data_IF_344449782719
#
_entry.id   IF_344449782719
#
_cell.length_a   1.000
_cell.length_b   1.000
_cell.length_c   1.000
_cell.angle_alpha   90.00
_cell.angle_beta   90.00
_cell.angle_gamma   90.00
#
_symmetry.space_group_name_H-M   'P 1'
#
loop_
_entity.id
_entity.type
_entity.pdbx_description
1 polymer ?
#
# COMPACT_ATOMS: atom_id res chain seq x y z
N UNK A 1 -1.43 -21.26 -4.23
CA UNK A 1 -1.14 -22.30 -4.97
C UNK A 1 -2.39 -22.60 -5.43
N UNK A 2 -3.69 -23.13 -5.21
CA UNK A 2 -5.17 -23.73 -5.87
C UNK A 2 -5.46 -22.96 -6.84
N UNK A 3 -5.77 -21.29 -6.12
CA UNK A 3 -6.20 -20.98 -7.01
C UNK A 3 -5.27 -20.36 -8.52
N UNK A 4 -4.01 -20.05 -8.34
CA UNK A 4 -3.04 -19.79 -9.73
C UNK A 4 -3.54 -21.13 -10.75
N UNK A 5 -3.32 -22.45 -10.34
CA UNK A 5 -3.66 -23.10 -11.43
C UNK A 5 -4.66 -23.38 -11.70
N UNK A 6 -5.64 -22.88 -11.11
CA UNK A 6 -7.00 -23.06 -11.28
C UNK A 6 -6.99 -21.59 -12.50
N UNK A 7 -6.41 -20.46 -12.11
CA UNK A 7 -6.58 -19.33 -13.43
C UNK A 7 -5.85 -20.08 -14.35
N UNK A 8 -4.75 -20.76 -14.54
CA UNK A 8 -3.58 -21.80 -15.99
C UNK A 8 -4.68 -22.11 -16.89
N UNK A 9 -5.30 -23.09 -15.62
CA UNK A 9 -6.65 -23.68 -16.10
C UNK A 9 -7.66 -23.22 -17.44
N UNK A 10 -7.99 -21.86 -16.50
CA UNK A 10 -9.19 -21.10 -17.26
C UNK A 10 -8.66 -20.55 -18.24
N UNK A 11 -7.36 -19.53 -18.22
CA UNK A 11 -6.47 -19.32 -19.40
C UNK A 11 -6.52 -20.28 -20.71
N UNK A 12 -5.82 -21.81 -20.10
CA UNK A 12 -5.57 -23.00 -21.47
C UNK A 12 -7.29 -22.40 -21.72
N UNK A 13 -8.06 -22.89 -21.19
CA UNK A 13 -9.63 -23.30 -21.85
C UNK A 13 -9.66 -22.30 -22.46
N UNK A 14 -9.72 -20.49 -22.14
CA UNK A 14 -10.06 -19.66 -23.27
C UNK A 14 -9.27 -19.18 -24.64
N UNK A 15 -8.37 -20.03 -24.43
CA UNK A 15 -7.32 -20.00 -25.90
C UNK A 15 -7.64 -21.27 -27.04
N UNK A 16 -7.86 -22.05 -25.86
CA UNK A 16 -8.27 -23.60 -26.72
C UNK A 16 -9.89 -23.39 -27.28
N UNK A 17 -10.45 -22.24 -26.53
CA UNK A 17 -12.39 -22.70 -26.88
C UNK A 17 -12.34 -21.78 -28.55
N UNK A 18 -12.94 -22.61 -29.32
CA UNK A 18 -13.08 -21.94 -30.32
C UNK A 18 -14.29 -20.80 -30.40
N UNK A 19 -13.61 -19.67 -30.68
CA UNK A 19 -14.37 -17.98 -31.23
C UNK A 19 -16.04 -17.91 -32.21
N UNK A 20 -16.90 -17.67 -31.84
CA UNK A 20 -17.54 -16.82 -32.43
C UNK A 20 -17.52 -17.22 -33.93
N UNK A 21 -16.63 -16.11 -34.25
CA UNK A 21 -16.15 -15.44 -35.65
C UNK A 21 -15.32 -16.86 -36.69
N UNK A 22 -15.09 -18.12 -35.77
CA UNK A 22 -14.41 -18.61 -36.65
C UNK A 22 -14.71 -19.21 -37.82
N UNK A 23 -14.51 -20.01 -39.15
CA UNK A 23 -15.11 -20.20 -39.77
C UNK A 23 -15.70 -21.88 -39.63
N UNK A 24 -15.70 -22.70 -38.68
CA UNK A 24 -16.08 -23.75 -38.05
C UNK A 24 -17.63 -23.51 -37.33
N UNK A 25 -17.44 -22.31 -36.44
CA UNK A 25 -18.54 -21.97 -35.89
C UNK A 25 -19.61 -21.96 -36.44
N UNK A 26 -18.92 -20.76 -37.59
CA UNK A 26 -20.31 -20.03 -38.37
C UNK A 26 -21.06 -20.74 -38.86
N UNK A 27 -20.16 -22.15 -39.69
CA UNK A 27 -20.87 -23.28 -39.93
C UNK A 27 -21.70 -23.81 -39.03
N UNK A 28 -21.28 -24.24 -38.00
CA UNK A 28 -22.17 -25.32 -36.63
C UNK A 28 -23.63 -24.14 -36.62
N UNK A 29 -23.36 -22.85 -37.00
CA UNK A 29 -24.58 -21.88 -36.03
C UNK A 29 -25.28 -22.10 -37.07
N UNK A 30 -25.35 -22.23 -38.47
CA UNK A 30 -25.89 -22.04 -39.60
C UNK A 30 -26.36 -23.70 -40.05
N UNK A 31 -26.41 -24.27 -39.53
CA UNK A 31 -26.51 -25.82 -39.99
C UNK A 31 -27.86 -25.81 -39.07
N UNK A 32 -28.92 -25.69 -39.22
CA UNK A 32 -30.32 -26.21 -39.27
C UNK A 32 -30.59 -27.46 -38.91
N UNK A 33 -29.59 -28.12 -39.94
CA UNK A 33 -29.88 -29.52 -40.30
C UNK A 33 -29.67 -30.73 -39.85
N UNK A 34 -29.32 -30.70 -38.37
CA UNK A 34 -28.89 -32.14 -37.49
C UNK A 34 -28.09 -33.21 -38.47
N UNK A 35 -26.89 -32.25 -39.29
CA UNK A 35 -26.19 -33.08 -39.92
C UNK A 35 -24.94 -32.84 -39.48
N UNK A 36 -24.26 -34.02 -38.57
CA UNK A 36 -23.21 -34.70 -37.50
C UNK A 36 -21.89 -33.81 -38.58
N UNK A 37 -21.82 -32.46 -37.78
CA UNK A 37 -20.54 -31.71 -38.96
C UNK A 37 -19.47 -32.36 -38.26
N UNK A 38 -18.36 -32.54 -38.53
CA UNK A 38 -17.13 -33.53 -37.90
C UNK A 38 -16.42 -32.05 -37.77
N UNK A 39 -16.12 -31.99 -36.09
CA UNK A 39 -15.80 -30.38 -36.19
C UNK A 39 -13.82 -30.63 -36.44
N UNK A 40 -13.17 -31.36 -36.05
CA UNK A 40 -12.26 -31.57 -36.26
C UNK A 40 -11.52 -33.04 -36.33
N UNK A 41 -10.70 -33.46 -38.26
CA UNK A 41 -10.01 -34.32 -38.09
C UNK A 41 -9.34 -34.79 -37.25
N UNK A 42 -9.53 -36.43 -37.47
CA UNK A 42 -8.79 -37.66 -36.85
C UNK A 42 -7.52 -37.07 -35.73
N UNK A 43 -6.65 -36.20 -35.99
CA UNK A 43 -5.42 -35.94 -35.26
C UNK A 43 -5.86 -35.09 -34.17
N UNK A 44 -6.83 -35.05 -33.81
CA UNK A 44 -7.46 -33.80 -32.92
C UNK A 44 -8.43 -34.22 -31.31
N UNK A 45 -8.33 -35.76 -31.77
CA UNK A 45 -9.25 -35.95 -30.24
C UNK A 45 -8.58 -35.90 -28.83
N UNK A 46 -7.60 -35.84 -29.12
CA UNK A 46 -6.73 -35.18 -27.48
C UNK A 46 -7.17 -33.73 -27.41
N UNK A 47 -7.02 -33.17 -28.43
CA UNK A 47 -7.72 -31.47 -27.84
C UNK A 47 -9.09 -31.55 -27.90
N UNK A 48 -10.16 -32.44 -28.19
CA UNK A 48 -11.47 -32.13 -28.06
C UNK A 48 -11.53 -32.72 -26.59
N UNK A 49 -10.84 -34.12 -25.91
CA UNK A 49 -11.14 -34.89 -24.54
C UNK A 49 -10.40 -33.82 -23.83
N UNK A 50 -9.18 -32.70 -23.87
CA UNK A 50 -8.51 -31.85 -23.27
C UNK A 50 -10.04 -30.84 -22.99
N UNK A 51 -10.39 -30.11 -23.68
CA UNK A 51 -11.32 -29.33 -23.81
C UNK A 51 -12.69 -29.24 -22.55
N UNK A 52 -12.48 -30.34 -23.33
CA UNK A 52 -13.79 -31.26 -22.20
C UNK A 52 -13.46 -31.19 -20.75
N UNK A 53 -12.44 -32.06 -20.67
CA UNK A 53 -11.99 -32.17 -18.98
C UNK A 53 -11.75 -31.12 -18.43
N UNK A 54 -11.01 -30.00 -18.93
CA UNK A 54 -10.57 -28.16 -18.66
C UNK A 54 -11.64 -27.94 -18.19
N UNK A 55 -13.02 -28.07 -19.03
CA UNK A 55 -14.13 -27.45 -18.87
C UNK A 55 -15.04 -27.94 -17.77
N UNK A 56 -15.29 -29.38 -17.10
CA UNK A 56 -15.91 -30.14 -16.65
C UNK A 56 -14.91 -29.44 -15.05
N UNK A 57 -13.83 -29.70 -15.23
CA UNK A 57 -13.02 -29.39 -14.27
C UNK A 57 -13.18 -28.20 -13.24
N UNK A 58 -13.29 -26.77 -14.24
CA UNK A 58 -13.08 -25.71 -14.45
C UNK A 58 -14.62 -25.33 -13.54
N UNK A 59 -16.20 -25.87 -14.30
CA UNK A 59 -16.94 -25.90 -13.54
C UNK A 59 -16.93 -26.05 -12.16
N UNK A 60 -16.65 -27.77 -12.30
CA UNK A 60 -16.72 -28.09 -10.66
C UNK A 60 -15.96 -27.28 -9.59
N UNK A 61 -14.56 -27.12 -9.69
CA UNK A 61 -13.79 -26.06 -8.92
C UNK A 61 -14.60 -24.40 -8.80
N UNK A 62 -15.24 -23.94 -10.06
CA UNK A 62 -16.06 -23.14 -9.92
C UNK A 62 -17.18 -23.12 -8.44
N UNK A 63 -17.99 -23.88 -9.04
CA UNK A 63 -18.88 -24.65 -8.19
C UNK A 63 -18.83 -25.00 -6.39
N UNK A 64 -17.73 -25.53 -6.35
CA UNK A 64 -16.81 -25.94 -5.29
C UNK A 64 -16.94 -24.23 -4.32
N UNK A 65 -15.76 -23.14 -5.21
CA UNK A 65 -15.57 -22.17 -4.43
C UNK A 65 -16.66 -20.96 -4.37
N UNK A 66 -18.16 -21.44 -5.10
CA UNK A 66 -19.01 -20.45 -5.03
C UNK A 66 -19.80 -20.94 -3.73
N UNK A 67 -19.78 -22.38 -3.19
CA UNK A 67 -20.55 -22.67 -2.41
C UNK A 67 -19.84 -22.38 -1.42
N UNK A 68 -18.64 -22.50 -0.66
CA UNK A 68 -17.56 -22.45 -0.09
C UNK A 68 -17.83 -20.55 0.65
N UNK A 69 -17.80 -19.60 -0.58
CA UNK A 69 -18.03 -17.98 -0.74
C UNK A 69 -19.22 -17.68 0.10
N UNK A 70 -20.52 -18.70 -0.65
CA UNK A 70 -22.13 -18.70 0.11
C UNK A 70 -22.00 -18.67 1.38
N UNK A 71 -21.70 -19.71 1.74
CA UNK A 71 -21.58 -20.57 3.43
C UNK A 71 -20.98 -19.32 3.89
N UNK A 72 -19.29 -18.97 3.58
CA UNK A 72 -19.15 -18.03 4.72
C UNK A 72 -19.74 -16.44 4.62
N UNK A 73 -20.46 -16.18 3.75
CA UNK A 73 -20.82 -14.83 3.73
C UNK A 73 -22.44 -14.85 4.45
N UNK A 74 -22.81 -16.38 4.70
CA UNK A 74 -24.30 -16.80 5.45
C UNK A 74 -23.55 -16.62 7.03
N UNK A 75 -22.30 -17.24 7.15
CA UNK A 75 -22.12 -17.13 8.38
C UNK A 75 -21.24 -16.10 9.54
N UNK A 76 -20.12 -15.18 8.22
CA UNK A 76 -19.61 -14.02 8.44
C UNK A 76 -20.03 -12.73 8.33
N UNK A 77 -21.88 -12.83 7.72
CA UNK A 77 -22.12 -11.33 6.73
C UNK A 77 -21.38 -10.75 7.02
N UNK A 78 -20.51 -10.95 6.15
CA UNK A 78 -19.60 -9.79 4.93
C UNK A 78 -19.96 -10.00 3.33
N UNK A 79 -20.69 -8.77 3.54
CA UNK A 79 -20.78 -8.44 2.08
C UNK A 79 -19.60 -8.34 0.97
N UNK A 80 -18.38 -8.28 1.05
CA UNK A 80 -17.07 -7.85 0.69
C UNK A 80 -16.87 -8.83 -0.40
N UNK A 81 -17.45 -10.15 -0.65
CA UNK A 81 -17.28 -10.99 -1.35
C UNK A 81 -18.42 -11.22 -2.82
N UNK A 82 -18.87 -10.17 -2.84
CA UNK A 82 -19.86 -10.31 -4.03
C UNK A 82 -19.30 -10.30 -5.50
N UNK A 83 -18.24 -9.78 -5.49
CA UNK A 83 -17.90 -9.57 -7.12
C UNK A 83 -16.93 -11.11 -7.49
N UNK A 84 -16.37 -11.76 -6.26
CA UNK A 84 -15.98 -13.11 -6.79
C UNK A 84 -17.03 -13.81 -6.66
N UNK A 85 -18.17 -13.25 -6.07
CA UNK A 85 -19.50 -14.58 -6.36
C UNK A 85 -19.88 -14.41 -7.71
N UNK A 86 -20.24 -12.99 -8.45
CA UNK A 86 -19.88 -12.83 -9.80
C UNK A 86 -19.19 -13.35 -10.47
N UNK A 87 -18.02 -13.55 -10.26
CA UNK A 87 -16.46 -13.46 -11.02
C UNK A 87 -17.11 -15.16 -11.77
N UNK A 88 -17.03 -16.21 -10.36
CA UNK A 88 -17.68 -17.38 -10.44
C UNK A 88 -18.77 -17.61 -11.75
N UNK A 89 -19.59 -17.12 -11.13
CA UNK A 89 -21.08 -16.86 -11.85
C UNK A 89 -20.03 -17.09 -13.56
N UNK A 90 -19.62 -15.91 -14.18
CA UNK A 90 -19.32 -16.07 -15.50
C UNK A 90 -18.32 -16.76 -16.09
N UNK A 91 -17.43 -17.83 -15.03
CA UNK A 91 -16.66 -18.39 -15.38
C UNK A 91 -17.47 -19.41 -15.55
N UNK A 92 -18.93 -20.00 -14.58
CA UNK A 92 -19.04 -21.10 -15.02
C UNK A 92 -20.12 -21.10 -16.65
N UNK A 93 -20.84 -19.72 -16.54
CA UNK A 93 -21.48 -19.76 -18.05
C UNK A 93 -20.44 -19.58 -19.29
N UNK A 94 -19.27 -19.15 -18.76
CA UNK A 94 -18.38 -19.50 -20.15
C UNK A 94 -17.73 -20.66 -20.27
N UNK A 95 -17.59 -21.87 -19.14
CA UNK A 95 -17.38 -22.47 -19.32
C UNK A 95 -18.69 -24.00 -19.85
N UNK A 96 -19.96 -23.53 -19.73
CA UNK A 96 -21.02 -24.24 -20.26
C UNK A 96 -21.36 -23.77 -21.57
N UNK A 97 -20.39 -24.76 -22.45
CA UNK A 97 -20.56 -24.38 -24.22
C UNK A 97 -22.08 -25.63 -24.26
N UNK A 98 -22.55 -25.19 -24.75
CA UNK A 98 -23.47 -25.67 -25.31
C UNK A 98 -23.81 -26.94 -26.80
N UNK A 99 -22.82 -26.54 -27.36
CA UNK A 99 -22.23 -27.41 -28.23
C UNK A 99 -21.48 -28.25 -27.79
N UNK A 100 -21.54 -29.82 -27.43
CA UNK A 100 -21.02 -31.01 -26.81
C UNK A 100 -19.57 -31.38 -28.50
N UNK A 101 -20.21 -31.38 -29.35
CA UNK A 101 -19.36 -31.75 -30.37
C UNK A 101 -18.34 -30.77 -31.00
N UNK A 102 -18.61 -29.23 -30.91
CA UNK A 102 -17.47 -28.44 -31.89
C UNK A 102 -17.38 -27.08 -30.67
N UNK A 103 -17.29 -27.22 -29.59
CA UNK A 103 -16.80 -26.78 -28.48
C UNK A 103 -17.04 -24.64 -28.69
N UNK A 104 -18.25 -24.60 -30.01
CA UNK A 104 -18.55 -23.20 -30.59
C UNK A 104 -19.18 -22.41 -28.95
N UNK A 105 -18.64 -21.25 -28.80
CA UNK A 105 -19.15 -20.17 -27.89
C UNK A 105 -20.08 -19.00 -28.47
N UNK A 106 -21.24 -18.96 -27.90
CA UNK A 106 -21.84 -18.13 -28.34
C UNK A 106 -21.39 -16.25 -28.67
N UNK A 107 -21.81 -15.45 -29.44
CA UNK A 107 -20.88 -14.15 -29.40
C UNK A 107 -21.21 -13.43 -27.59
N UNK A 108 -22.68 -13.43 -27.15
CA UNK A 108 -22.74 -12.58 -26.09
C UNK A 108 -22.09 -13.72 -24.57
N UNK A 109 -21.43 -15.12 -24.77
CA UNK A 109 -21.15 -16.15 -23.58
C UNK A 109 -19.55 -15.55 -23.84
N UNK A 110 -18.59 -15.37 -25.52
CA UNK A 110 -17.57 -15.37 -25.70
C UNK A 110 -17.49 -13.88 -24.70
N UNK A 111 -17.78 -12.69 -24.88
CA UNK A 111 -17.62 -11.29 -24.42
C UNK A 111 -17.71 -11.41 -22.52
N UNK A 112 -18.88 -12.18 -21.84
CA UNK A 112 -18.67 -12.54 -21.00
C UNK A 112 -17.54 -13.07 -20.29
N UNK A 113 -17.04 -14.68 -21.51
CA UNK A 113 -15.80 -15.28 -20.71
C UNK A 113 -14.29 -14.27 -20.80
N UNK A 114 -14.49 -13.25 -21.65
CA UNK A 114 -13.12 -12.27 -21.89
C UNK A 114 -13.12 -11.30 -20.64
N UNK A 115 -14.22 -11.18 -19.82
CA UNK A 115 -14.31 -10.08 -19.00
C UNK A 115 -13.79 -11.22 -17.72
N UNK A 116 -14.53 -12.20 -17.14
CA UNK A 116 -14.23 -13.19 -16.51
C UNK A 116 -13.00 -13.80 -16.67
N UNK A 117 -12.15 -14.11 -17.57
CA UNK A 117 -11.12 -13.86 -17.49
C UNK A 117 -9.93 -12.94 -17.34
N UNK A 118 -10.41 -11.21 -17.68
CA UNK A 118 -9.75 -10.46 -17.29
C UNK A 118 -9.55 -10.49 -15.74
N UNK A 119 -11.38 -10.39 -14.90
CA UNK A 119 -11.29 -10.03 -13.76
C UNK A 119 -10.62 -10.78 -13.15
N UNK A 120 -10.28 -12.38 -13.31
CA UNK A 120 -9.55 -13.06 -12.65
C UNK A 120 -8.37 -13.14 -12.04
N UNK A 121 -7.67 -12.63 -13.00
CA UNK A 121 -6.39 -11.94 -13.30
C UNK A 121 -6.32 -10.77 -12.35
N UNK A 122 -7.30 -9.86 -12.39
CA UNK A 122 -7.07 -9.04 -11.30
C UNK A 122 -7.17 -9.64 -9.91
N UNK A 123 -8.60 -10.19 -9.43
CA UNK A 123 -8.87 -11.13 -8.39
C UNK A 123 -7.19 -11.73 -7.96
N UNK A 124 -6.76 -12.60 -8.97
CA UNK A 124 -4.88 -13.02 -8.52
C UNK A 124 -4.17 -11.97 -7.71
N UNK A 125 -4.35 -11.00 -8.54
CA UNK A 125 -3.49 -9.53 -8.07
C UNK A 125 -3.85 -9.05 -6.38
N UNK A 126 -5.35 -9.11 -6.17
CA UNK A 126 -5.90 -9.03 -4.82
C UNK A 126 -5.21 -10.05 -4.17
N UNK A 127 -5.05 -11.00 -4.74
CA UNK A 127 -4.68 -12.32 -3.36
C UNK A 127 -3.51 -12.31 -3.23
N UNK A 128 -3.08 -11.65 -3.88
CA UNK A 128 -1.21 -12.04 -3.56
C UNK A 128 -0.93 -10.84 -2.32
N UNK A 129 -1.84 -10.29 -2.02
CA UNK A 129 -2.37 -9.11 -0.64
C UNK A 129 -1.75 -10.05 0.37
N UNK A 130 -2.18 -10.99 0.83
CA UNK A 130 -2.34 -12.09 1.81
C UNK A 130 -0.76 -13.00 2.01
N UNK A 131 0.61 -12.56 0.99
CA UNK A 131 1.47 -13.46 1.40
C UNK A 131 2.57 -11.91 2.02
N UNK A 132 3.25 -12.70 2.86
CA UNK A 132 4.52 -11.94 3.51
C UNK A 132 5.12 -10.92 2.76
N UNK A 133 5.74 -12.15 2.10
CA UNK A 133 6.98 -10.72 1.10
C UNK A 133 6.46 -9.91 0.08
N UNK A 134 5.32 -10.24 -0.13
CA UNK A 134 4.35 -9.82 -2.27
C UNK A 134 4.02 -8.55 -1.47
N UNK A 135 2.91 -9.35 -0.52
CA UNK A 135 1.67 -8.26 -0.56
C UNK A 135 2.12 -7.13 0.01
N UNK A 136 3.02 -6.58 0.88
CA UNK A 136 3.31 -5.39 0.92
C UNK A 136 3.53 -4.48 -0.36
N UNK A 137 4.04 -4.99 -1.32
CA UNK A 137 3.90 -3.92 -2.51
C UNK A 137 2.74 -3.81 -2.91
N UNK A 138 2.01 -5.22 -3.37
CA UNK A 138 0.84 -5.11 -3.89
C UNK A 138 -0.09 -3.90 -2.48
N UNK A 139 -0.30 -4.28 -1.81
CA UNK A 139 -0.86 -3.15 -0.67
C UNK A 139 -0.66 -1.73 -1.09
N UNK A 140 0.64 -1.77 -1.18
CA UNK A 140 1.20 -0.11 -1.08
C UNK A 140 0.94 0.43 -2.37
N UNK A 141 0.94 -0.67 -3.85
CA UNK A 141 0.50 -0.28 -5.12
C UNK A 141 -1.29 0.10 -5.56
N UNK A 142 -1.94 -0.38 -4.72
CA UNK A 142 -3.46 -0.25 -4.45
C UNK A 142 -3.95 1.15 -3.43
N UNK A 143 -3.06 1.49 -2.48
CA UNK A 143 -3.17 2.44 -1.97
C UNK A 143 -2.71 3.54 -2.52
N UNK A 144 -1.86 3.71 -3.50
CA UNK A 144 -0.72 4.54 -4.54
C UNK A 144 -1.87 5.39 -5.57
N UNK A 145 -2.51 3.87 -6.22
CA UNK A 145 -3.56 4.11 -7.41
C UNK A 145 -4.68 4.57 -6.90
N UNK A 146 -5.03 4.41 -5.82
CA UNK A 146 -6.69 4.65 -4.98
C UNK A 146 -6.37 6.24 -4.53
N UNK A 147 -5.14 6.94 -4.33
CA UNK A 147 -5.34 7.75 -3.74
C UNK A 147 -4.89 8.56 -5.00
N UNK A 148 -4.07 8.14 -5.89
CA UNK A 148 -4.37 8.89 -7.19
C UNK A 148 -5.40 9.31 -8.24
N UNK A 149 -6.32 8.06 -8.03
CA UNK A 149 -7.49 8.39 -8.76
C UNK A 149 -8.25 9.01 -8.09
N UNK A 150 -8.73 9.37 -6.96
CA UNK A 150 -9.12 10.08 -5.45
C UNK A 150 -9.13 11.72 -5.86
N UNK A 151 -7.95 11.98 -5.83
CA UNK A 151 -6.91 13.13 -6.27
C UNK A 151 -7.41 13.73 -7.83
N UNK A 152 -6.80 13.03 -8.49
CA UNK A 152 -6.96 13.63 -9.83
C UNK A 152 -7.88 13.14 -11.43
N UNK A 153 -8.77 12.64 -10.59
CA UNK A 153 -9.75 11.97 -11.41
C UNK A 153 -10.64 12.73 -12.08
N UNK A 154 -11.48 13.25 -11.49
CA UNK A 154 -12.16 14.75 -11.44
C UNK A 154 -11.53 15.71 -12.73
N UNK A 155 -10.16 16.29 -11.73
CA UNK A 155 -9.56 17.18 -13.40
C UNK A 155 -9.14 16.41 -14.27
N UNK A 156 -8.41 15.40 -14.21
CA UNK A 156 -8.84 14.99 -15.64
C UNK A 156 -9.74 14.40 -16.48
N UNK A 157 -10.71 14.05 -15.80
CA UNK A 157 -12.28 14.05 -16.47
C UNK A 157 -12.64 15.01 -17.45
N UNK A 158 -12.91 16.49 -16.50
CA UNK A 158 -12.94 17.73 -17.07
C UNK A 158 -12.22 17.87 -18.06
N UNK A 159 -11.00 17.63 -17.96
CA UNK A 159 -9.93 18.25 -18.52
C UNK A 159 -9.87 17.43 -20.05
N UNK A 160 -10.17 16.07 -20.31
CA UNK A 160 -10.37 15.64 -21.38
C UNK A 160 -11.42 15.84 -21.85
N UNK A 161 -12.54 15.85 -20.92
CA UNK A 161 -14.32 16.61 -21.87
C UNK A 161 -14.15 17.76 -22.75
N UNK A 162 -13.09 19.09 -21.69
CA UNK A 162 -13.35 20.30 -22.57
C UNK A 162 -12.12 20.43 -23.76
N UNK A 163 -11.07 19.55 -24.07
CA UNK A 163 -10.72 19.18 -25.60
C UNK A 163 -11.81 18.26 -26.84
N UNK A 164 -11.76 17.17 -25.76
CA UNK A 164 -12.87 16.09 -26.35
C UNK A 164 -14.05 17.05 -27.46
N UNK A 165 -14.55 17.46 -26.81
CA UNK A 165 -16.14 17.95 -27.08
C UNK A 165 -15.53 19.20 -28.32
N UNK A 166 -14.33 20.11 -28.19
CA UNK A 166 -13.86 20.79 -29.26
C UNK A 166 -13.74 19.87 -30.65
N UNK A 167 -12.62 19.16 -30.25
CA UNK A 167 -11.97 18.27 -30.86
C UNK A 167 -13.20 17.27 -31.62
N UNK A 168 -13.95 17.33 -31.07
CA UNK A 168 -15.05 16.76 -32.02
C UNK A 168 -15.60 17.68 -33.22
N UNK A 169 -16.05 19.16 -32.11
CA UNK A 169 -16.55 19.58 -33.49
C UNK A 169 -15.16 20.38 -34.79
N UNK A 170 -14.13 20.37 -34.36
CA UNK A 170 -13.38 20.52 -35.46
C UNK A 170 -12.86 19.66 -36.59
N UNK A 171 -12.85 18.59 -36.01
CA UNK A 171 -12.52 17.38 -37.15
C UNK A 171 -13.30 16.47 -37.31
N UNK A 172 -15.01 16.76 -36.56
CA UNK A 172 -15.66 16.01 -37.15
C UNK A 172 -16.06 16.36 -38.18
N UNK A 173 -15.74 15.53 -39.18
CA UNK A 173 -16.21 15.21 -41.23
C UNK A 173 -17.69 14.48 -41.80
N UNK A 174 -18.84 14.85 -41.86
CA UNK A 174 -19.47 14.02 -42.44
C UNK A 174 -19.50 12.96 -43.76
N UNK A 175 -18.56 14.21 -44.72
CA UNK A 175 -17.77 13.68 -45.76
C UNK A 175 -17.12 12.36 -45.52
N UNK A 176 -15.98 12.38 -44.81
CA UNK A 176 -15.13 11.03 -44.27
C UNK A 176 -16.02 10.51 -43.73
N UNK A 177 -16.88 10.18 -43.74
CA UNK A 177 -17.74 9.69 -42.66
C UNK A 177 -18.93 8.71 -43.86
N UNK A 178 -19.74 9.37 -44.81
CA UNK A 178 -20.22 8.91 -45.89
C UNK A 178 -19.67 8.10 -46.95
N UNK A 179 -17.94 8.60 -47.33
CA UNK A 179 -16.70 7.56 -47.89
C UNK A 179 -16.41 6.41 -47.04
N UNK A 180 -16.88 6.41 -46.02
CA UNK A 180 -16.24 5.09 -45.06
C UNK A 180 -14.63 4.96 -44.82
N UNK A 181 -14.28 6.54 -44.42
CA UNK A 181 -12.89 6.45 -44.30
C UNK A 181 -12.91 6.46 -42.68
N UNK A 182 -12.54 5.48 -42.14
CA UNK A 182 -12.39 5.45 -40.47
C UNK A 182 -11.70 6.21 -40.08
N UNK A 183 -11.69 7.92 -39.68
CA UNK A 183 -11.48 8.75 -38.96
C UNK A 183 -11.51 8.66 -37.07
N UNK A 184 -11.38 8.60 -36.35
CA UNK A 184 -10.74 8.85 -34.76
C UNK A 184 -12.12 9.68 -34.37
N UNK A 185 -12.65 10.18 -34.99
CA UNK A 185 -13.32 11.64 -34.67
C UNK A 185 -15.13 11.31 -34.86
N UNK A 186 -15.25 10.52 -35.96
CA UNK A 186 -17.05 10.20 -36.46
C UNK A 186 -17.83 10.00 -34.97
N UNK A 187 -17.73 9.53 -33.94
CA UNK A 187 -18.89 9.51 -32.98
C UNK A 187 -17.84 9.61 -31.71
N UNK A 188 -18.69 10.48 -30.57
CA UNK A 188 -18.45 11.18 -29.56
C UNK A 188 -17.80 10.53 -28.47
N UNK A 189 -17.81 9.03 -28.10
CA UNK A 189 -17.20 8.01 -27.72
C UNK A 189 -15.46 7.97 -28.58
N UNK A 190 -15.73 7.56 -29.60
CA UNK A 190 -14.47 7.47 -30.23
C UNK A 190 -13.25 8.41 -29.75
N UNK A 191 -14.23 9.96 -30.04
CA UNK A 191 -13.17 11.23 -29.60
C UNK A 191 -12.98 11.00 -28.33
N UNK A 192 -13.87 10.83 -27.29
CA UNK A 192 -13.09 11.06 -26.05
C UNK A 192 -11.92 10.04 -25.68
N UNK A 193 -12.04 8.25 -25.91
CA UNK A 193 -10.83 7.70 -26.48
C UNK A 193 -9.90 8.02 -26.92
N UNK A 194 -9.86 8.31 -28.28
CA UNK A 194 -8.54 9.28 -28.88
C UNK A 194 -8.01 10.29 -27.96
N UNK A 195 -8.57 11.32 -26.98
CA UNK A 195 -8.54 12.31 -26.55
C UNK A 195 -7.90 11.74 -25.01
N UNK A 196 -7.94 10.92 -25.15
CA UNK A 196 -7.41 9.98 -23.67
C UNK A 196 -6.08 9.56 -23.97
N UNK A 197 -6.01 8.90 -25.17
CA UNK A 197 -4.97 8.41 -25.77
C UNK A 197 -3.77 9.22 -26.40
N UNK A 198 -4.71 10.49 -26.47
CA UNK A 198 -3.28 11.67 -26.51
C UNK A 198 -2.81 11.90 -25.54
N UNK A 199 -3.79 11.97 -24.66
CA UNK A 199 -3.01 13.07 -23.35
C UNK A 199 -2.26 12.03 -23.00
N UNK A 200 -2.14 10.67 -22.84
CA UNK A 200 -1.04 9.59 -23.13
C UNK A 200 0.08 10.07 -23.35
N UNK A 201 0.38 11.17 -24.24
CA UNK A 201 1.75 11.39 -25.44
C UNK A 201 1.37 10.38 -26.66
N UNK A 202 0.17 10.06 -26.82
CA UNK A 202 0.29 8.96 -28.21
C UNK A 202 -0.29 10.18 -28.98
N UNK A 203 0.28 11.41 -29.93
CA UNK A 203 0.08 12.20 -30.57
C UNK A 203 0.65 11.36 -31.64
N UNK A 204 -0.52 11.42 -32.72
CA UNK A 204 -0.13 10.85 -34.27
C UNK A 204 -0.89 11.91 -35.01
N UNK A 205 0.19 13.02 -35.30
CA UNK A 205 -0.33 13.95 -36.46
C UNK A 205 -0.87 13.70 -37.58
N UNK A 206 0.04 12.60 -38.28
CA UNK A 206 -0.77 11.87 -40.10
C UNK A 206 -2.31 11.52 -39.23
N UNK A 207 -2.40 10.82 -38.82
CA UNK A 207 -3.69 10.53 -37.92
C UNK A 207 -5.14 11.66 -37.82
N UNK A 208 -4.52 12.51 -37.55
CA UNK A 208 -5.45 13.99 -37.46
C UNK A 208 -5.64 14.97 -38.33
N UNK A 209 -4.47 15.01 -39.50
CA UNK A 209 -4.66 15.52 -40.69
C UNK A 209 -5.12 14.45 -42.00
N UNK A 210 -6.24 15.22 -42.78
CA UNK A 210 -6.30 14.20 -43.85
C UNK A 210 -5.36 13.92 -44.81
N UNK A 211 -4.66 12.80 -44.88
CA UNK A 211 -3.84 12.63 -45.73
C UNK A 211 -4.54 11.45 -47.01
N UNK A 212 -5.12 12.03 -47.87
CA UNK A 212 -5.97 11.46 -49.09
C UNK A 212 -5.45 12.72 -50.36
N UNK A 213 -4.60 12.76 -51.12
CA UNK A 213 -4.58 12.42 -51.99
C UNK A 213 -5.66 13.81 -53.35
N UNK A 214 -6.60 14.35 -52.74
CA UNK A 214 -7.57 15.33 -53.13
C UNK A 214 -6.85 16.76 -53.14
N UNK A 215 -5.91 17.49 -54.32
CA UNK A 215 -5.16 18.16 -54.58
C UNK A 215 -5.54 20.00 -54.19
N UNK A 216 -7.14 19.73 -53.66
CA UNK A 216 -7.73 21.02 -53.49
C UNK A 216 -8.79 20.84 -52.34
N UNK A 217 -8.60 20.01 -51.46
CA UNK A 217 -9.42 19.71 -50.50
C UNK A 217 -8.94 20.96 -49.15
N UNK A 218 -9.01 21.44 -47.99
CA UNK A 218 -8.31 21.87 -46.66
C UNK A 218 -8.42 20.46 -45.45
N UNK A 219 -7.16 20.06 -45.36
CA UNK A 219 -7.18 19.11 -44.28
C UNK A 219 -8.38 19.04 -43.03
N UNK A 220 -8.58 20.50 -42.36
CA UNK A 220 -9.47 21.06 -41.84
C UNK A 220 -9.81 21.71 -42.20
N UNK A 221 -11.21 22.21 -41.76
CA UNK A 221 -12.08 22.84 -41.74
C UNK A 221 -11.51 24.26 -41.29
N UNK A 222 -11.18 24.34 -40.31
CA UNK A 222 -10.63 25.74 -39.63
C UNK A 222 -8.84 25.68 -39.04
N UNK A 223 -8.16 25.33 -39.65
CA UNK A 223 -6.69 25.23 -39.45
C UNK A 223 -5.84 26.05 -38.54
N UNK A 224 -6.52 27.07 -38.17
CA UNK A 224 -5.84 28.11 -37.20
C UNK A 224 -6.28 27.90 -36.01
N UNK A 225 -7.41 27.66 -35.60
CA UNK A 225 -8.15 27.20 -34.68
C UNK A 225 -7.68 25.79 -34.37
N UNK A 226 -7.61 25.18 -34.92
CA UNK A 226 -7.55 23.22 -35.02
C UNK A 226 -5.52 23.45 -34.11
N UNK A 227 -4.88 23.86 -34.94
CA UNK A 227 -3.43 23.91 -34.67
C UNK A 227 -3.26 24.86 -33.34
N UNK A 228 -3.64 25.84 -32.85
CA UNK A 228 -3.60 26.93 -31.78
C UNK A 228 -4.52 25.56 -30.58
N UNK A 229 -5.58 25.23 -30.69
CA UNK A 229 -6.04 24.20 -30.03
C UNK A 229 -5.06 22.85 -29.90
N UNK A 230 -4.16 22.60 -30.88
CA UNK A 230 -3.74 21.36 -30.68
C UNK A 230 -2.30 21.60 -29.46
N UNK A 231 -1.84 22.81 -30.08
CA UNK A 231 -0.75 23.22 -28.86
C UNK A 231 -0.83 22.92 -27.70
N UNK A 232 -2.12 24.24 -27.68
CA UNK A 232 -2.46 24.19 -26.23
C UNK A 232 -3.20 22.99 -25.57
N UNK A 233 -3.33 22.06 -26.02
CA UNK A 233 -3.70 20.58 -25.65
C UNK A 233 -2.03 19.76 -25.42
N UNK A 234 -1.29 20.42 -26.59
CA UNK A 234 -0.07 19.50 -25.97
C UNK A 234 1.10 19.78 -24.84
N UNK A 235 1.10 21.50 -24.41
CA UNK A 235 1.23 21.72 -23.30
C UNK A 235 0.83 21.22 -21.79
N UNK A 236 -0.86 21.06 -22.14
CA UNK A 236 -1.53 21.06 -20.65
C UNK A 236 -1.76 19.74 -20.60
N UNK A 237 -1.89 18.48 -21.44
CA UNK A 237 -2.11 17.35 -21.42
C UNK A 237 -0.85 15.98 -21.15
N UNK A 238 0.11 16.13 -22.08
CA UNK A 238 1.28 15.35 -22.13
C UNK A 238 2.28 15.68 -21.16
N UNK A 239 2.48 17.10 -21.10
CA UNK A 239 3.30 17.86 -20.39
C UNK A 239 3.02 18.07 -18.82
N UNK A 240 1.98 18.83 -18.44
CA UNK A 240 1.34 19.54 -17.91
C UNK A 240 0.88 18.18 -16.25
N UNK A 241 -0.28 17.54 -17.40
CA UNK A 241 -0.78 16.34 -16.77
C UNK A 241 0.04 15.01 -16.40
N UNK A 242 1.00 14.40 -17.03
CA UNK A 242 2.25 13.79 -16.98
C UNK A 242 2.83 14.45 -15.57
N UNK A 243 3.45 15.54 -15.57
CA UNK A 243 4.31 16.16 -14.33
C UNK A 243 3.16 16.31 -13.48
N UNK A 244 2.46 16.54 -13.44
CA UNK A 244 1.32 16.34 -12.12
C UNK A 244 1.48 15.15 -11.30
N UNK A 245 1.14 14.18 -12.55
CA UNK A 245 0.42 12.56 -12.21
C UNK A 245 1.74 12.19 -11.27
N UNK A 246 3.10 11.98 -11.59
CA UNK A 246 4.19 12.29 -11.29
C UNK A 246 4.59 12.61 -9.87
N UNK A 247 4.46 13.55 -10.11
CA UNK A 247 4.53 14.67 -8.75
C UNK A 247 3.53 14.38 -7.56
N UNK A 248 2.61 14.25 -7.78
CA UNK A 248 1.44 13.66 -6.66
C UNK A 248 1.94 11.96 -6.56
N UNK A 249 2.82 11.29 -7.56
CA UNK A 249 2.61 9.79 -7.05
C UNK A 249 3.96 10.21 -6.40
N UNK A 250 5.01 10.83 -6.27
CA UNK A 250 5.88 11.10 -5.92
C UNK A 250 5.71 11.75 -4.30
N UNK A 251 4.92 12.78 -3.94
CA UNK A 251 4.38 13.16 -3.05
C UNK A 251 3.81 12.19 -2.45
N UNK A 252 2.67 11.37 -2.33
CA UNK A 252 1.89 10.19 -1.80
C UNK A 252 3.11 8.84 -1.33
N UNK A 253 4.12 8.87 -1.98
CA UNK A 253 5.30 7.27 -1.81
C UNK A 253 6.15 8.40 -0.89
N UNK A 254 6.12 9.18 -1.12
CA UNK A 254 7.07 10.19 0.78
C UNK A 254 6.29 10.22 1.66
N UNK A 255 5.12 10.59 1.40
CA UNK A 255 4.48 10.30 2.77
C UNK A 255 3.83 9.19 3.29
N UNK A 256 3.54 8.58 2.71
CA UNK A 256 3.54 6.93 3.34
C UNK A 256 4.70 6.80 4.09
N UNK A 257 6.08 6.80 3.47
CA UNK A 257 7.18 6.41 3.92
C UNK A 257 7.64 7.62 5.24
N UNK A 258 7.40 8.58 5.16
CA UNK A 258 7.32 9.44 6.57
C UNK A 258 6.54 8.98 7.50
N UNK A 259 5.24 8.62 7.39
CA UNK A 259 4.54 8.38 8.71
C UNK A 259 4.88 6.72 9.02
N UNK A 260 5.55 5.99 8.01
CA UNK A 260 6.09 4.17 8.60
C UNK A 260 7.40 4.55 9.14
N UNK A 261 8.39 5.84 8.71
CA UNK A 261 9.34 6.29 9.70
C UNK A 261 9.27 6.81 11.49
N UNK A 262 8.40 8.00 11.06
CA UNK A 262 8.03 8.16 12.53
C UNK A 262 7.23 7.34 13.41
N UNK A 263 6.71 6.39 13.14
CA UNK A 263 6.03 5.58 13.77
C UNK A 263 6.83 4.40 13.95
N UNK A 264 7.77 4.02 13.41
CA UNK A 264 9.44 3.13 13.18
C UNK A 264 10.05 3.72 14.46
N UNK A 265 9.90 5.15 14.38
CA UNK A 265 11.17 5.94 15.08
C UNK A 265 10.49 6.20 16.68
N UNK A 266 9.12 5.92 16.38
CA UNK A 266 8.30 6.25 18.32
C UNK A 266 8.36 4.75 18.76
N UNK A 267 8.57 3.46 17.60
CA UNK A 267 8.66 2.44 18.34
C UNK A 267 9.82 2.31 18.94
N UNK A 268 11.15 2.66 18.29
CA UNK A 268 12.33 2.66 18.43
C UNK A 268 12.38 3.07 19.73
N UNK A 269 12.05 4.31 20.05
CA UNK A 269 12.06 5.33 21.23
C UNK A 269 11.51 4.75 22.39
N UNK A 270 10.90 3.95 22.00
CA UNK A 270 10.12 3.07 23.27
C UNK A 270 10.53 1.89 23.87
N UNK A 271 11.39 1.22 22.63
CA UNK A 271 12.20 -0.16 22.80
C UNK A 271 13.27 0.15 23.35
N UNK A 272 13.78 1.37 23.42
CA UNK A 272 15.06 1.30 23.96
C UNK A 272 15.11 2.26 25.57
N UNK A 273 13.30 3.35 25.60
CA UNK A 273 13.04 3.69 26.78
C UNK A 273 12.95 3.09 27.73
N UNK A 274 11.75 1.76 27.72
CA UNK A 274 11.37 0.86 28.62
C UNK A 274 12.17 0.18 29.27
N UNK A 275 13.29 -0.64 28.71
CA UNK A 275 14.09 -1.55 29.65
C UNK A 275 14.84 -0.73 30.27
N UNK A 276 15.42 0.53 29.87
CA UNK A 276 16.01 1.55 30.99
C UNK A 276 15.37 1.84 31.87
N UNK A 277 14.31 3.01 31.83
CA UNK A 277 13.60 3.06 32.73
C UNK A 277 12.53 1.48 33.89
N UNK A 278 12.55 0.82 33.38
CA UNK A 278 11.93 -0.19 34.39
C UNK A 278 13.33 -0.73 35.48
N UNK A 279 14.58 -0.75 34.60
CA UNK A 279 16.15 -1.20 35.13
C UNK A 279 16.55 -0.21 36.14
N UNK A 280 16.63 1.65 35.44
CA UNK A 280 16.63 2.82 36.63
C UNK A 280 15.83 2.67 37.96
N UNK A 281 14.37 2.03 37.37
CA UNK A 281 13.57 2.28 39.22
C UNK A 281 13.62 1.12 39.72
N UNK A 282 13.92 -0.11 39.08
CA UNK A 282 14.12 -0.96 40.12
C UNK A 282 15.05 -1.24 40.79
N UNK A 283 16.66 -1.01 39.78
CA UNK A 283 18.13 -1.09 40.39
C UNK A 283 17.81 0.47 41.35
N UNK A 284 17.42 1.38 41.55
CA UNK A 284 17.03 2.58 42.89
C UNK A 284 16.33 2.24 43.62
N UNK A 285 15.03 2.11 43.08
CA UNK A 285 13.86 1.42 44.65
C UNK A 285 14.48 0.26 45.04
N UNK A 286 15.08 -0.31 44.90
CA UNK A 286 15.88 -1.61 45.27
C UNK A 286 16.65 -1.38 46.15
N UNK A 287 17.39 -0.28 46.25
CA UNK A 287 18.65 0.43 46.85
C UNK A 287 18.34 1.22 47.76
N UNK A 288 17.52 2.10 47.69
CA UNK A 288 16.53 2.65 48.44
C UNK A 288 15.99 1.82 49.36
N UNK A 289 15.30 0.76 49.29
CA UNK A 289 14.67 -0.16 50.11
C UNK A 289 15.67 -1.16 50.83
N UNK A 290 16.52 -1.52 50.56
CA UNK A 290 17.63 -2.12 51.12
C UNK A 290 18.45 -1.48 51.83
N UNK A 291 18.66 -0.01 51.37
CA UNK A 291 19.37 0.54 52.41
C UNK A 291 18.44 1.51 53.57
N UNK A 292 17.02 1.45 53.36
CA UNK A 292 16.04 1.81 54.30
C UNK A 292 15.74 0.56 55.32
N UNK A 293 15.85 -0.48 55.24
CA UNK A 293 16.01 -1.86 55.57
C UNK A 293 16.88 -2.00 56.79
N UNK A 294 18.28 -1.60 56.53
CA UNK A 294 19.26 -1.98 56.60
C UNK A 294 19.42 -0.54 57.89
N UNK A 295 18.76 0.28 57.77
CA UNK A 295 18.80 1.70 58.77
C UNK A 295 17.28 1.15 60.05
N UNK A 296 16.54 0.54 58.96
CA UNK A 296 15.54 -0.21 60.64
C UNK A 296 16.02 -1.36 61.19
N UNK A 297 17.05 -2.26 60.53
CA UNK A 297 16.98 -3.04 61.50
C UNK A 297 18.25 -2.62 62.15
N UNK A 298 19.26 -1.37 61.82
CA UNK A 298 20.04 -1.09 62.86
C UNK A 298 19.20 -0.75 64.11
N UNK A 299 18.44 0.45 63.82
CA UNK A 299 17.42 0.86 64.60
C UNK A 299 17.10 -0.14 65.64
N UNK A 300 16.55 -1.33 65.12
CA UNK A 300 15.61 -2.64 65.68
C UNK A 300 16.67 -2.99 66.95
N UNK A 301 18.08 -2.86 66.71
CA UNK A 301 19.35 -3.69 67.34
C UNK A 301 19.29 -2.54 68.98
N UNK A 302 19.25 -1.36 68.48
CA UNK A 302 19.50 -0.37 69.53
C UNK A 302 18.19 0.12 70.01
N UNK A 303 16.93 -0.66 70.42
CA UNK A 303 15.84 -0.52 71.28
C UNK A 303 16.07 -0.07 72.54
N UNK A 304 17.37 -0.86 72.93
CA UNK A 304 17.77 -0.18 74.60
C UNK A 304 18.65 0.34 74.84
N UNK A 305 18.57 1.64 74.27
CA UNK A 305 19.10 2.83 74.76
C UNK A 305 18.69 4.41 73.88
N UNK A 306 17.69 4.83 74.93
CA UNK A 306 17.45 6.19 74.28
C UNK A 306 18.01 7.37 73.85
N UNK A 307 17.80 8.61 72.88
CA UNK A 307 17.86 9.29 72.56
C UNK A 307 19.23 9.26 71.35
N UNK A 308 18.52 8.79 70.01
CA UNK A 308 19.55 9.30 69.33
C UNK A 308 19.38 10.77 68.62
N UNK A 309 20.32 11.75 69.48
CA UNK A 309 21.13 12.96 68.73
C UNK A 309 20.55 13.12 67.25
N UNK A 310 19.85 14.03 66.99
CA UNK A 310 19.48 14.64 65.50
C UNK A 310 20.94 15.14 64.50
N UNK A 311 22.16 15.08 65.30
CA UNK A 311 23.47 15.23 64.56
C UNK A 311 23.65 13.62 63.97
N UNK A 312 23.36 12.63 64.44
CA UNK A 312 23.13 10.92 63.94
C UNK A 312 22.13 10.99 62.45
N UNK A 313 21.43 11.43 62.84
CA UNK A 313 20.69 11.01 61.41
C UNK A 313 20.66 11.86 60.09
N UNK A 314 21.27 13.41 60.72
CA UNK A 314 21.54 14.15 59.73
C UNK A 314 23.00 13.55 58.73
N UNK A 315 24.11 12.97 60.09
CA UNK A 315 25.59 12.59 59.53
C UNK A 315 25.41 11.06 58.97
N UNK A 316 24.14 10.52 59.08
CA UNK A 316 23.74 9.14 58.03
C UNK A 316 23.02 9.76 56.58
N UNK A 317 22.07 10.44 56.74
CA UNK A 317 21.44 11.21 55.66
C UNK A 317 22.45 11.80 54.12
N UNK A 318 23.34 12.30 54.88
CA UNK A 318 24.38 13.29 54.69
C UNK A 318 25.78 11.99 53.54
N UNK A 319 25.37 10.88 54.61
CA UNK A 319 26.54 9.38 54.08
C UNK A 319 25.71 8.75 52.81
N UNK A 320 24.33 8.99 53.26
CA UNK A 320 23.99 8.11 52.08
C UNK A 320 23.83 8.63 50.71
N UNK A 321 23.67 10.21 50.68
CA UNK A 321 23.69 11.27 49.72
C UNK A 321 24.64 11.21 49.17
N UNK A 322 25.93 10.99 49.57
CA UNK A 322 27.54 11.12 48.99
C UNK A 322 27.44 9.74 47.88
N UNK A 323 26.98 8.51 48.76
CA UNK A 323 26.85 7.02 48.01
C UNK A 323 26.11 7.03 47.12
N UNK A 324 24.85 7.75 46.91
CA UNK A 324 24.09 7.96 45.57
C UNK A 324 24.68 8.92 44.61
N UNK A 325 25.59 9.93 45.01
CA UNK A 325 26.04 10.50 43.73
C UNK A 325 27.40 10.17 43.66
N UNK A 326 27.95 9.29 43.84
CA UNK A 326 29.15 8.27 43.46
C UNK A 326 28.54 7.57 42.41
N UNK A 327 27.49 6.94 42.26
CA UNK A 327 26.65 5.84 41.93
C UNK A 327 26.12 6.57 40.49
N UNK A 328 25.63 7.80 40.78
CA UNK A 328 25.32 8.67 39.90
C UNK A 328 26.38 8.94 38.54
N UNK A 329 27.93 9.42 39.12
CA UNK A 329 28.60 9.94 38.12
C UNK A 329 29.26 8.53 37.58
N UNK A 330 29.18 7.61 38.64
CA UNK A 330 29.97 6.39 37.56
C UNK A 330 29.13 5.82 36.23
N UNK A 331 27.75 5.52 36.60
CA UNK A 331 26.43 5.59 35.82
C UNK A 331 26.72 6.15 34.72
N UNK A 332 26.79 7.69 34.68
CA UNK A 332 26.90 8.71 33.48
C UNK A 332 28.37 8.56 32.81
N UNK A 333 29.11 8.33 33.37
CA UNK A 333 30.69 7.39 32.69
C UNK A 333 30.78 6.48 31.94
N UNK A 334 30.46 5.27 32.01
CA UNK A 334 29.44 4.51 31.71
C UNK A 334 28.66 4.62 29.95
N UNK A 335 27.63 4.94 30.55
CA UNK A 335 26.79 5.59 29.20
C UNK A 335 28.06 6.10 28.28
N UNK A 336 28.39 7.23 28.46
CA UNK A 336 29.32 8.03 27.98
C UNK A 336 30.51 6.98 26.82
N UNK A 337 31.38 5.73 27.28
CA UNK A 337 31.82 4.59 26.77
C UNK A 337 31.80 3.97 25.89
N UNK A 338 30.29 3.29 26.36
CA UNK A 338 29.28 2.92 25.08
C UNK A 338 29.03 3.50 24.16
N UNK A 339 28.64 5.18 24.46
CA UNK A 339 28.49 5.48 22.95
C UNK A 339 29.26 5.66 21.93
N UNK A 340 31.29 5.97 22.40
CA UNK A 340 32.14 5.50 21.50
C UNK A 340 32.43 4.74 20.81
N UNK A 341 31.91 3.48 20.81
CA UNK A 341 32.30 2.19 20.47
C UNK A 341 31.37 1.19 18.95
N UNK A 342 30.60 2.09 18.64
CA UNK A 342 29.83 1.61 18.12
C UNK A 342 29.52 2.14 16.38
N UNK A 343 29.46 1.63 15.44
CA UNK A 343 29.52 2.37 13.94
C UNK A 343 29.14 3.43 13.42
N UNK A 344 29.22 3.80 12.46
CA UNK A 344 29.13 5.12 12.22
C UNK A 344 27.75 5.76 11.32
N UNK A 345 26.83 4.90 11.14
CA UNK A 345 25.71 4.87 10.59
C UNK A 345 24.37 5.11 11.02
N UNK A 346 24.53 4.79 12.17
CA UNK A 346 23.50 5.19 13.47
C UNK A 346 23.33 6.62 14.07
N UNK A 347 25.05 7.43 14.11
CA UNK A 347 25.22 8.06 15.35
C UNK A 347 24.48 9.15 15.36
N UNK A 348 23.76 9.72 14.60
CA UNK A 348 23.17 11.05 14.01
C UNK A 348 21.66 11.10 14.92
N UNK A 349 21.26 9.77 15.00
CA UNK A 349 19.93 9.74 15.97
C UNK A 349 19.68 9.26 17.57
N UNK A 350 20.92 8.44 17.37
CA UNK A 350 21.43 8.01 18.74
C UNK A 350 21.69 9.56 19.59
N UNK A 351 23.05 9.89 18.84
CA UNK A 351 23.63 11.37 19.55
C UNK A 351 22.45 12.39 19.46
N UNK A 352 20.96 12.49 19.13
CA UNK A 352 20.24 13.33 19.34
C UNK A 352 19.29 12.85 20.65
N UNK A 353 19.09 11.90 21.03
CA UNK A 353 18.64 11.38 21.87
C UNK A 353 19.10 11.05 23.33
N UNK A 354 20.19 10.71 23.60
CA UNK A 354 21.14 10.71 24.82
C UNK A 354 21.56 12.21 25.29
N UNK A 355 21.85 13.33 24.25
CA UNK A 355 21.81 14.19 24.66
C UNK A 355 21.10 14.85 25.89
N UNK A 356 19.86 14.87 25.96
CA UNK A 356 18.82 15.22 26.86
C UNK A 356 18.78 14.12 28.29
N UNK A 357 19.40 13.19 27.65
CA UNK A 357 18.90 12.14 29.06
C UNK A 357 20.62 12.73 29.98
N UNK A 358 21.39 12.84 29.24
CA UNK A 358 22.88 13.64 30.00
C UNK A 358 22.63 15.04 31.16
N UNK A 359 21.55 15.97 30.47
CA UNK A 359 20.86 17.08 30.66
C UNK A 359 20.45 16.46 31.94
N UNK A 360 19.40 15.77 32.01
CA UNK A 360 18.13 15.11 32.97
C UNK A 360 19.08 14.85 34.21
N UNK A 361 20.28 13.77 34.31
CA UNK A 361 21.36 13.49 35.35
C UNK A 361 22.02 14.12 35.40
N UNK A 362 22.51 15.55 34.78
CA UNK A 362 22.97 16.75 35.52
C UNK A 362 22.21 17.51 36.43
N UNK A 363 21.23 17.59 35.62
CA UNK A 363 20.22 18.40 36.47
C UNK A 363 19.79 17.45 38.44
N UNK A 364 19.33 16.09 37.94
CA UNK A 364 19.36 15.17 39.03
C UNK A 364 20.74 15.76 39.81
N UNK A 365 22.06 15.91 39.49
CA UNK A 365 22.82 15.26 40.10
C UNK A 365 23.50 17.18 41.02
N UNK A 366 22.46 17.84 40.44
CA UNK A 366 22.49 19.55 41.28
C UNK A 366 21.30 19.41 42.19
N UNK A 367 20.00 18.47 41.74
CA UNK A 367 19.06 18.47 43.11
C UNK A 367 19.67 17.95 44.22
N UNK A 368 20.21 17.21 43.78
CA UNK A 368 20.87 16.15 45.25
C UNK A 368 21.98 16.59 45.60
N UNK A 369 22.66 18.11 45.38
CA UNK A 369 23.79 19.04 45.51
C UNK A 369 23.03 20.26 46.40
N UNK A 370 22.04 20.59 45.84
CA UNK A 370 21.06 21.40 46.66
C UNK A 370 20.82 21.09 47.98
N UNK A 371 19.91 19.76 48.02
CA UNK A 371 19.72 19.25 49.37
C UNK A 371 20.66 18.61 50.14
N UNK A 372 22.04 18.25 49.89
CA UNK A 372 23.64 18.16 50.33
C UNK A 372 23.65 19.64 51.27
N UNK A 373 23.33 20.92 50.36
CA UNK A 373 23.77 22.40 51.10
C UNK A 373 22.79 22.41 51.90
N UNK A 374 21.42 22.28 52.10
CA UNK A 374 20.34 22.44 53.05
C UNK A 374 21.09 21.69 54.30
N UNK A 375 21.16 20.46 53.48
CA UNK A 375 21.37 19.45 55.31
C UNK A 375 22.48 20.14 56.06
N UNK A 376 23.75 20.75 54.94
CA UNK A 376 25.00 21.26 55.75
C UNK A 376 24.59 22.37 56.45
N UNK A 377 23.88 23.36 55.81
CA UNK A 377 23.67 24.63 56.36
C UNK A 377 22.56 24.47 58.23
N UNK A 378 21.59 23.04 57.59
CA UNK A 378 20.91 22.88 59.16
C UNK A 378 22.34 22.24 60.27
N UNK A 379 23.01 21.85 59.78
CA UNK A 379 24.17 21.00 60.99
C UNK A 379 25.21 22.58 61.11
N UNK A 380 25.20 23.98 60.66
CA UNK A 380 26.00 25.18 60.92
C UNK A 380 25.25 25.92 61.93
N UNK A 381 23.81 25.49 61.95
CA UNK A 381 23.26 26.44 62.85
C UNK A 381 22.49 26.11 64.12
N UNK A 382 23.09 24.63 64.55
CA UNK A 382 23.27 24.36 66.09
C UNK A 382 23.77 25.55 66.91
N UNK A 383 23.70 25.95 67.46
CA UNK A 383 24.10 27.26 68.39
C UNK A 383 25.43 26.06 69.72
N UNK A 384 26.62 26.26 69.81
CA UNK A 384 27.76 25.23 70.34
C UNK A 384 27.03 25.20 71.84
N UNK A 385 27.56 23.91 72.04
CA UNK A 385 27.64 23.65 73.75
C UNK A 385 28.70 23.61 73.87
N UNK A 386 29.55 25.03 74.27
CA UNK A 386 30.91 25.37 74.77
C UNK A 386 30.51 24.62 76.25
N UNK A 387 31.49 24.04 76.79
CA UNK A 387 32.03 23.59 77.83
C UNK A 387 31.81 25.17 79.24
N UNK A 388 30.93 24.76 80.42
CA UNK A 388 31.82 24.57 81.80
C UNK A 388 30.59 23.57 82.21
#
# INVERSE_FOLDING_TARGET
MFYILFLILLTSFALTVQSPNSNLCMKVFENDNDTVIDCFPEESLLSQRYVSFVSICLIFYSLIMLLSKLLAQLILRRWQSILEVFLFIFIVIFAFVRSNQCYCTESWQWQIGVIAVFFSWIVLIFSIRRLPVVGIYVVMYITILYNLIRKVVVLALLLVFAFAFPFYMIFYDIQGKLEGIRTPFNTPWRTIYKTITMAAGHLRLDSLLHQDNQINSPDVQYPVVAFSLLIVFVVLMPILFINLLTSLAVGDIVQEIEKKSDTYRLRLKLEFTLPVEKFLRFKIMKKFKDSLDLWQTGNKKNSDKQELSDEQKLSDKQKLSDRFKKYINDWSKRIEISTKTELPATIADVKNHIKPLSEEVKDLNNSVDQLLSIVRSMRNESPGRRNI
#
